data_IF_457579276027
#
_entry.id   IF_457579276027
#
_cell.length_a   1.000
_cell.length_b   1.000
_cell.length_c   1.000
_cell.angle_alpha   90.00
_cell.angle_beta   90.00
_cell.angle_gamma   90.00
#
_symmetry.space_group_name_H-M   'P 1'
#
loop_
_entity.id
_entity.type
_entity.pdbx_description
1 polymer ?
#
# COMPACT_ATOMS: atom_id res chain seq x y z
N UNK A 1 35.24 -1.23 8.71
CA UNK A 1 33.89 -2.25 9.42
C UNK A 1 33.11 -2.06 7.72
N UNK A 2 32.40 -2.60 7.13
CA UNK A 2 31.34 -2.69 6.36
C UNK A 2 30.02 -2.63 7.20
N UNK A 3 29.48 -1.37 7.10
CA UNK A 3 27.94 -1.79 7.96
C UNK A 3 26.96 -2.30 7.29
N UNK A 4 26.24 -3.25 8.09
CA UNK A 4 25.28 -4.25 8.11
C UNK A 4 24.12 -3.87 7.93
N UNK A 5 22.97 -4.12 7.02
CA UNK A 5 21.66 -3.34 6.97
C UNK A 5 20.67 -4.44 7.37
N UNK A 6 20.92 -4.64 8.40
CA UNK A 6 20.02 -6.29 8.69
C UNK A 6 19.06 -5.83 9.47
N UNK A 7 18.67 -4.28 9.77
CA UNK A 7 17.67 -3.71 11.15
C UNK A 7 17.12 -2.31 9.93
N UNK A 8 15.94 -2.29 10.46
CA UNK A 8 15.47 -0.52 10.27
C UNK A 8 16.37 0.29 10.96
N UNK A 9 17.10 -0.43 12.28
CA UNK A 9 17.77 0.50 12.97
C UNK A 9 18.66 1.00 12.12
N UNK A 10 19.47 0.35 11.06
CA UNK A 10 20.74 0.95 10.16
C UNK A 10 20.48 2.24 9.25
N UNK A 11 19.29 1.80 9.27
CA UNK A 11 18.72 3.39 8.36
C UNK A 11 19.11 4.19 8.18
N UNK A 12 18.70 4.96 9.70
CA UNK A 12 18.94 6.12 10.25
C UNK A 12 20.16 6.14 11.23
N UNK A 13 20.74 7.87 11.30
CA UNK A 13 20.99 8.02 12.85
C UNK A 13 20.27 8.99 13.49
N UNK A 14 20.38 8.90 14.77
CA UNK A 14 19.32 9.96 16.21
C UNK A 14 20.63 11.11 15.79
N UNK A 15 19.52 12.23 15.64
CA UNK A 15 20.34 13.45 15.71
C UNK A 15 19.15 14.41 16.37
N UNK A 16 19.67 15.21 17.13
CA UNK A 16 19.11 15.69 18.58
C UNK A 16 18.07 15.07 18.63
N UNK A 17 17.44 14.01 19.29
CA UNK A 17 16.41 13.14 18.96
C UNK A 17 15.58 13.21 18.11
N UNK A 18 16.33 13.00 16.85
CA UNK A 18 15.39 13.37 15.50
C UNK A 18 15.84 11.70 14.90
N UNK A 19 15.46 11.17 14.29
CA UNK A 19 15.82 9.92 13.18
C UNK A 19 16.16 10.46 11.73
N UNK A 20 16.96 10.89 11.46
CA UNK A 20 18.04 11.39 10.30
C UNK A 20 18.11 10.06 9.22
N UNK A 21 16.80 9.73 8.11
CA UNK A 21 17.36 8.64 7.78
C UNK A 21 18.16 9.01 6.54
N UNK A 22 18.96 8.13 5.80
CA UNK A 22 19.85 7.66 4.71
C UNK A 22 19.20 6.98 3.73
N UNK A 23 19.17 7.54 2.43
CA UNK A 23 18.28 6.90 1.85
C UNK A 23 19.39 5.91 1.03
N UNK A 24 20.61 6.35 0.74
CA UNK A 24 20.97 5.00 0.29
C UNK A 24 21.30 3.26 1.50
N UNK A 25 21.18 3.53 2.91
CA UNK A 25 21.10 2.53 3.82
C UNK A 25 19.88 2.46 3.68
N UNK A 26 18.19 2.96 3.35
CA UNK A 26 17.18 2.53 3.12
C UNK A 26 17.37 1.37 2.15
N UNK A 27 18.21 1.37 1.19
CA UNK A 27 18.10 0.54 -0.38
C UNK A 27 18.51 -0.34 -0.22
N UNK A 28 20.29 -0.49 0.63
CA UNK A 28 20.65 -1.51 1.26
C UNK A 28 19.86 -2.48 1.75
N UNK A 29 19.15 -2.07 3.19
CA UNK A 29 18.16 -2.60 3.61
C UNK A 29 16.71 -3.18 3.07
N UNK A 30 16.13 -2.33 1.92
CA UNK A 30 15.23 -3.07 1.62
C UNK A 30 15.80 -4.31 0.30
N UNK A 31 16.90 -4.20 -0.03
CA UNK A 31 17.27 -5.00 -0.78
C UNK A 31 17.85 -6.33 0.13
N UNK A 32 18.43 -6.32 1.63
CA UNK A 32 18.87 -7.24 1.90
C UNK A 32 17.68 -7.79 2.55
N UNK A 33 16.72 -7.19 3.14
CA UNK A 33 15.23 -7.87 3.23
C UNK A 33 14.67 -8.60 2.57
N UNK A 34 14.97 -8.28 0.78
CA UNK A 34 14.51 -8.79 -0.60
C UNK A 34 15.05 -9.87 -0.99
N UNK A 35 16.30 -9.92 -0.64
CA UNK A 35 17.11 -10.93 -0.70
C UNK A 35 16.68 -12.48 0.45
N UNK A 36 16.68 -11.91 1.71
CA UNK A 36 16.21 -12.77 2.70
C UNK A 36 14.46 -13.55 2.35
N UNK A 37 13.44 -12.43 1.71
CA UNK A 37 12.11 -12.90 1.12
C UNK A 37 11.88 -13.65 0.18
N UNK A 38 12.92 -13.06 -0.54
CA UNK A 38 12.53 -13.36 -2.53
C UNK A 38 13.90 -14.24 -3.12
N UNK A 39 14.22 -14.47 -2.04
CA UNK A 39 15.83 -14.76 -2.65
C UNK A 39 16.99 -14.44 -3.61
N UNK A 40 17.95 -15.11 -3.29
CA UNK A 40 19.25 -14.29 -3.57
C UNK A 40 19.48 -13.35 -4.93
N UNK A 41 19.35 -13.55 -5.38
CA UNK A 41 19.09 -13.16 -6.97
C UNK A 41 17.51 -11.45 -7.00
N UNK A 42 17.24 -11.43 -5.67
CA UNK A 42 16.43 -9.88 -5.34
C UNK A 42 17.77 -8.55 -5.26
N UNK A 43 16.86 -7.71 -6.49
CA UNK A 43 18.00 -6.76 -6.57
C UNK A 43 16.75 -5.57 -6.69
N UNK A 44 17.30 -4.44 -6.47
CA UNK A 44 16.83 -2.83 -6.64
C UNK A 44 17.26 -2.34 -8.13
N UNK A 45 16.54 -2.37 -9.17
CA UNK A 45 17.09 -1.70 -10.10
C UNK A 45 17.32 -0.45 -10.10
N UNK A 46 18.18 0.32 -10.47
CA UNK A 46 18.38 2.11 -10.45
C UNK A 46 17.01 2.90 -10.91
N UNK A 47 16.51 2.04 -11.68
CA UNK A 47 14.90 2.90 -12.49
C UNK A 47 14.12 2.94 -11.37
N UNK A 48 13.71 2.10 -10.77
CA UNK A 48 13.29 2.22 -9.04
C UNK A 48 13.41 2.82 -8.05
N UNK A 49 14.64 3.85 -8.12
CA UNK A 49 15.42 4.36 -6.62
C UNK A 49 14.65 5.32 -6.72
N UNK A 50 13.84 5.98 -7.26
CA UNK A 50 12.99 7.35 -7.60
C UNK A 50 11.43 7.02 -6.90
N UNK A 51 11.32 6.17 -7.27
CA UNK A 51 10.08 5.73 -6.85
C UNK A 51 10.01 5.06 -5.14
N UNK A 52 11.07 4.29 -5.03
CA UNK A 52 11.13 3.98 -3.80
C UNK A 52 11.78 4.97 -3.00
N UNK A 53 12.27 6.13 -2.96
CA UNK A 53 12.75 7.46 -2.59
C UNK A 53 11.74 7.65 -2.02
N UNK A 54 10.58 7.86 -2.85
CA UNK A 54 9.03 8.75 -2.49
C UNK A 54 8.44 7.75 -1.44
N UNK A 55 8.21 6.11 -1.64
CA UNK A 55 7.72 5.50 -0.80
C UNK A 55 7.99 5.77 0.57
N UNK A 56 9.68 5.35 0.83
CA UNK A 56 10.70 5.91 1.66
C UNK A 56 9.70 6.84 2.82
N UNK A 57 9.94 7.97 2.08
CA UNK A 57 9.75 9.48 2.22
C UNK A 57 8.18 9.51 3.02
N UNK A 58 7.63 8.87 1.86
CA UNK A 58 6.14 8.87 2.89
C UNK A 58 6.04 8.12 3.92
N UNK A 59 6.59 6.74 4.00
CA UNK A 59 6.61 5.89 5.00
C UNK A 59 7.08 6.78 6.37
N UNK A 60 8.13 7.26 5.60
CA UNK A 60 8.28 8.08 7.48
C UNK A 60 8.18 9.42 7.56
N UNK A 61 7.34 9.95 7.09
CA UNK A 61 6.30 11.21 7.25
C UNK A 61 7.31 12.57 7.22
N UNK A 62 8.24 12.34 6.25
CA UNK A 62 9.22 13.58 6.09
C UNK A 62 8.59 14.27 5.12
N UNK A 63 8.08 15.32 6.13
CA UNK A 63 7.01 16.37 5.64
C UNK A 63 8.04 17.81 4.67
N UNK A 64 9.31 17.84 4.76
CA UNK A 64 9.98 18.68 4.19
C UNK A 64 9.82 17.88 2.84
N UNK A 65 10.46 16.73 2.89
CA UNK A 65 10.68 16.19 1.50
C UNK A 65 9.82 15.65 0.89
N UNK A 66 8.61 15.62 1.17
CA UNK A 66 7.62 15.33 0.53
C UNK A 66 6.69 16.22 0.32
N UNK A 67 6.69 17.71 0.62
CA UNK A 67 6.48 19.34 -0.20
C UNK A 67 7.36 19.30 -1.32
N UNK A 68 8.72 18.92 -1.31
CA UNK A 68 9.86 19.25 -2.58
C UNK A 68 9.62 18.24 -3.37
N UNK A 69 9.23 16.93 -3.56
CA UNK A 69 8.44 15.76 -4.22
C UNK A 69 7.21 15.89 -4.68
N UNK A 70 6.33 16.59 -4.40
CA UNK A 70 5.18 16.98 -4.37
C UNK A 70 4.31 16.01 -4.16
N UNK A 71 4.18 15.18 -2.70
CA UNK A 71 3.32 14.22 -2.29
C UNK A 71 2.57 14.89 -1.16
N UNK A 72 1.21 14.08 -1.27
CA UNK A 72 0.21 14.44 -0.29
C UNK A 72 0.58 13.46 0.93
N UNK A 73 1.25 13.55 2.07
CA UNK A 73 1.27 12.53 3.41
C UNK A 73 -0.14 12.30 3.67
N UNK A 74 -1.19 12.67 3.52
CA UNK A 74 -2.62 12.38 3.80
C UNK A 74 -3.66 11.62 3.48
N UNK A 75 -2.71 11.46 1.40
CA UNK A 75 -3.36 10.05 0.80
C UNK A 75 -2.62 8.88 0.60
N UNK A 76 -3.38 7.88 0.82
CA UNK A 76 -3.27 7.12 -0.06
C UNK A 76 -2.07 6.60 -1.12
N UNK A 77 -1.48 5.56 -1.28
CA UNK A 77 -0.23 5.40 -1.87
C UNK A 77 -1.49 4.21 -3.13
N UNK A 78 -1.47 4.61 -4.62
CA UNK A 78 -1.73 3.94 -5.44
C UNK A 78 -0.48 3.96 -6.39
N UNK A 79 0.29 2.36 -6.25
CA UNK A 79 1.31 1.67 -7.09
C UNK A 79 0.73 1.33 -8.12
N UNK A 80 1.06 1.89 -9.25
CA UNK A 80 0.62 1.38 -10.81
C UNK A 80 2.12 0.89 -11.46
N UNK A 81 1.90 0.02 -12.43
CA UNK A 81 3.10 -0.37 -13.09
C UNK A 81 2.81 -1.82 -13.78
N UNK A 82 3.53 -2.19 -14.31
CA UNK A 82 3.43 -3.46 -15.52
C UNK A 82 3.24 -4.50 -14.40
N UNK A 83 2.76 -5.72 -14.98
CA UNK A 83 3.04 -7.35 -14.34
C UNK A 83 4.44 -7.49 -13.85
N UNK A 84 4.62 -8.22 -12.81
CA UNK A 84 6.07 -8.55 -12.84
C UNK A 84 7.17 -7.66 -12.08
N UNK A 85 6.69 -6.03 -12.22
CA UNK A 85 7.83 -5.05 -11.75
C UNK A 85 7.97 -4.83 -10.33
N UNK A 86 7.19 -5.68 -9.33
CA UNK A 86 7.70 -6.19 -8.05
C UNK A 86 6.77 -5.37 -7.32
N UNK A 87 5.66 -4.37 -7.67
CA UNK A 87 4.96 -3.40 -6.71
C UNK A 87 4.48 -4.21 -5.41
N UNK A 88 3.89 -5.77 -5.26
CA UNK A 88 3.94 -6.36 -4.21
C UNK A 88 5.10 -6.14 -3.40
N UNK A 89 5.85 -6.67 -3.90
CA UNK A 89 7.34 -6.53 -3.17
C UNK A 89 7.53 -5.39 -2.49
N UNK A 90 7.44 -4.69 -2.67
CA UNK A 90 8.51 -2.86 -2.61
C UNK A 90 6.77 -2.59 -1.12
N UNK A 91 5.80 -2.61 -1.82
CA UNK A 91 5.22 -2.16 -0.94
C UNK A 91 5.21 -3.57 0.26
N UNK A 92 5.35 -4.63 1.00
CA UNK A 92 5.96 -5.38 1.98
C UNK A 92 7.56 -4.94 2.37
N UNK A 93 8.52 -4.49 1.59
CA UNK A 93 9.40 -4.31 2.55
C UNK A 93 9.71 -2.79 2.89
N UNK A 94 8.40 -1.94 2.38
CA UNK A 94 8.70 -0.72 3.06
C UNK A 94 8.28 -0.56 3.87
N UNK A 95 7.29 -1.86 4.41
CA UNK A 95 6.08 -1.52 5.79
C UNK A 95 7.31 -1.61 6.85
N UNK A 96 8.27 -1.80 7.01
CA UNK A 96 8.93 -1.62 8.30
C UNK A 96 9.39 0.08 8.41
N UNK A 97 9.02 0.98 7.83
CA UNK A 97 9.57 2.39 7.96
C UNK A 97 8.40 3.23 8.12
N UNK A 98 7.22 2.09 7.77
CA UNK A 98 5.75 3.46 8.49
C UNK A 98 5.56 2.81 9.99
N UNK A 99 5.47 4.40 10.35
CA UNK A 99 4.70 4.17 12.47
C UNK A 99 3.75 3.58 12.11
N UNK A 100 3.37 2.52 13.69
CA UNK A 100 2.68 1.88 13.83
C UNK A 100 1.37 2.39 13.96
N UNK A 101 1.00 3.58 13.92
CA UNK A 101 -0.49 4.30 13.53
C UNK A 101 -0.89 4.46 11.87
N UNK A 102 0.31 4.20 11.13
CA UNK A 102 -0.35 4.01 9.62
C UNK A 102 0.07 2.24 8.80
N UNK A 103 0.72 1.72 9.97
CA UNK A 103 0.66 0.41 9.31
C UNK A 103 -0.46 -0.01 8.15
N UNK A 104 -0.25 -0.94 7.20
CA UNK A 104 -1.07 -1.48 6.95
C UNK A 104 -0.89 -3.47 6.95
N UNK A 105 -2.49 -3.83 6.57
CA UNK A 105 -1.65 -5.63 5.84
C UNK A 105 -2.20 -5.20 4.56
N UNK A 106 -1.39 -6.19 4.03
CA UNK A 106 -1.63 -6.27 2.58
C UNK A 106 -2.84 -7.57 2.19
N UNK A 107 -3.73 -7.21 1.52
CA UNK A 107 -4.38 -8.06 0.94
C UNK A 107 -4.53 -8.31 -0.75
N UNK A 108 -4.64 -9.44 -1.10
CA UNK A 108 -5.23 -9.34 -2.75
C UNK A 108 -6.53 -9.55 -2.87
N UNK A 109 -6.30 -8.40 -3.86
CA UNK A 109 -8.37 -8.35 -4.26
C UNK A 109 -8.87 -9.49 -4.56
N UNK A 110 -8.07 -10.47 -5.47
CA UNK A 110 -8.98 -11.71 -5.88
C UNK A 110 -8.84 -12.83 -4.60
N UNK A 111 -8.12 -13.01 -3.61
CA UNK A 111 -8.66 -13.65 -2.35
C UNK A 111 -10.02 -12.73 -1.69
N UNK A 112 -10.06 -11.69 -1.49
CA UNK A 112 -10.89 -10.66 -0.57
C UNK A 112 -12.57 -11.08 -1.85
N UNK A 113 -12.47 -10.73 -2.95
CA UNK A 113 -13.78 -11.29 -4.26
C UNK A 113 -13.73 -13.14 -3.75
N UNK A 114 -13.10 -14.04 -3.37
CA UNK A 114 -13.17 -15.12 -3.23
C UNK A 114 -13.62 -15.44 -1.25
N UNK A 115 -13.48 -14.56 -0.75
CA UNK A 115 -13.79 -14.62 0.25
C UNK A 115 -15.37 -14.08 0.32
N UNK A 116 -15.59 -13.33 -0.41
CA UNK A 116 -16.83 -12.56 -0.70
C UNK A 116 -18.06 -13.48 -1.32
N UNK A 117 -17.57 -14.25 -2.44
CA UNK A 117 -18.09 -15.76 -2.61
C UNK A 117 -18.24 -16.39 -1.75
N UNK A 118 -17.82 -16.56 -0.95
CA UNK A 118 -18.11 -17.68 0.33
C UNK A 118 -19.03 -17.21 1.57
N UNK A 119 -18.77 -15.85 1.55
CA UNK A 119 -19.38 -15.51 2.73
C UNK A 119 -20.20 -14.08 2.62
N UNK A 120 -20.22 -13.82 1.47
CA UNK A 120 -21.46 -12.42 0.76
C UNK A 120 -20.89 -11.65 1.67
N UNK A 121 -22.19 -10.55 2.03
CA UNK A 121 -21.67 -9.16 2.71
C UNK A 121 -21.26 -9.08 3.75
N UNK A 122 -20.95 -10.36 4.60
CA UNK A 122 -20.43 -10.37 6.10
C UNK A 122 -18.78 -10.45 5.85
N UNK A 123 -18.27 -10.90 5.07
CA UNK A 123 -16.73 -10.48 4.59
C UNK A 123 -16.42 -8.82 4.26
N UNK A 124 -17.52 -8.36 3.76
CA UNK A 124 -17.00 -6.68 3.57
C UNK A 124 -16.92 -5.91 4.78
N UNK A 125 -17.33 -6.32 6.01
CA UNK A 125 -17.25 -5.94 7.21
C UNK A 125 -16.08 -5.66 7.91
N UNK A 126 -15.19 -6.44 7.28
CA UNK A 126 -13.68 -7.09 7.93
C UNK A 126 -13.06 -5.96 7.33
N UNK A 127 -13.29 -5.56 6.10
CA UNK A 127 -12.45 -4.17 5.53
C UNK A 127 -13.11 -3.12 5.42
N UNK A 128 -14.31 -2.84 6.01
CA UNK A 128 -14.82 -1.44 5.76
C UNK A 128 -15.05 -1.14 7.26
N UNK A 129 -15.57 -2.07 8.12
CA UNK A 129 -15.97 -1.40 9.71
C UNK A 129 -14.52 -1.62 10.64
N UNK A 130 -14.95 -0.96 12.12
CA UNK A 130 -14.01 -0.71 12.78
C UNK A 130 -14.00 -2.19 13.57
N UNK A 131 -12.79 -2.69 14.01
CA UNK A 131 -12.84 -3.84 15.33
C UNK A 131 -13.83 -3.40 16.37
N UNK A 132 -13.89 -2.09 16.51
CA UNK A 132 -14.07 -1.41 17.78
C UNK A 132 -14.84 0.06 17.75
N UNK A 133 -15.96 0.42 18.06
CA UNK A 133 -16.00 1.95 17.11
C UNK A 133 -15.33 3.00 17.89
N UNK A 134 -14.44 2.70 18.85
CA UNK A 134 -13.13 3.58 19.75
C UNK A 134 -11.55 3.40 18.52
N UNK A 135 -11.86 2.26 18.24
CA UNK A 135 -11.02 1.92 17.21
C UNK A 135 -10.78 2.78 16.18
N UNK A 136 -9.54 3.17 15.27
CA UNK A 136 -9.49 3.10 13.65
C UNK A 136 -9.81 2.29 12.69
N UNK A 137 -9.88 2.22 12.14
CA UNK A 137 -10.07 1.27 10.27
C UNK A 137 -8.82 1.04 10.50
N UNK A 138 -8.74 -0.84 10.29
CA UNK A 138 -7.30 -1.37 9.95
C UNK A 138 -6.85 -0.53 8.35
N UNK A 139 -5.38 -0.11 8.27
CA UNK A 139 -5.08 0.00 7.58
C UNK A 139 -4.85 -1.05 6.58
N UNK A 140 -5.14 -1.15 5.16
CA UNK A 140 -5.34 -2.02 3.92
C UNK A 140 -4.17 -1.47 3.05
N UNK A 141 -3.10 -2.22 2.57
CA UNK A 141 -2.90 -2.12 0.93
C UNK A 141 -4.18 -3.30 -0.10
N UNK A 142 -4.73 -2.61 -0.57
CA UNK A 142 -5.50 -4.05 -1.48
C UNK A 142 -4.27 -4.19 -3.21
N UNK A 143 -4.19 -5.21 -2.61
CA UNK A 143 -2.66 -6.07 -4.00
C UNK A 143 -3.73 -6.32 -4.90
N UNK A 144 -2.81 -5.64 -6.44
CA UNK A 144 -3.51 -6.04 -7.78
C UNK A 144 -4.41 -6.10 -8.10
N UNK A 145 -5.23 -5.14 -7.85
CA UNK A 145 -6.64 -4.26 -8.22
C UNK A 145 -6.69 -4.43 -9.62
N UNK A 146 -8.07 -5.37 -10.43
CA UNK A 146 -7.83 -5.34 -11.73
C UNK A 146 -7.80 -7.16 -11.84
N UNK A 147 -7.31 -7.72 -10.66
CA UNK A 147 -6.75 -8.91 -10.91
C UNK A 147 -7.64 -10.28 -10.43
N UNK A 148 -9.21 -9.56 -9.85
CA UNK A 148 -9.81 -10.54 -9.27
C UNK A 148 -11.24 -10.44 -10.38
N UNK A 149 -12.30 -10.80 -10.20
CA UNK A 149 -13.05 -11.50 -11.27
C UNK A 149 -14.60 -10.57 -10.41
N UNK A 150 -15.73 -9.96 -11.34
CA UNK A 150 -16.83 -9.79 -11.05
C UNK A 150 -17.63 -11.10 -10.50
N UNK A 151 -18.28 -10.79 -9.51
CA UNK A 151 -19.12 -12.04 -8.50
C UNK A 151 -20.52 -11.71 -9.13
N UNK A 152 -21.04 -12.47 -9.16
CA UNK A 152 -22.78 -12.68 -9.31
C UNK A 152 -23.43 -12.68 -8.30
N UNK A 153 -23.97 -12.34 -7.78
CA UNK A 153 -24.94 -12.10 -5.57
C UNK A 153 -26.23 -11.93 -6.53
N UNK A 154 -26.92 -13.13 -5.87
CA UNK A 154 -28.90 -13.31 -6.41
C UNK A 154 -28.80 -12.27 -8.02
N UNK A 155 -27.77 -12.96 -8.90
CA UNK A 155 -28.34 -12.74 -9.85
C UNK A 155 -27.72 -10.93 -10.81
N UNK A 156 -27.21 -10.29 -9.67
CA UNK A 156 -26.66 -8.80 -10.08
C UNK A 156 -25.01 -9.25 -10.17
N UNK A 157 -24.35 -8.46 -11.10
CA UNK A 157 -22.91 -8.15 -11.21
C UNK A 157 -22.37 -7.50 -10.05
N UNK A 158 -21.74 -8.08 -9.35
CA UNK A 158 -20.86 -7.08 -7.80
C UNK A 158 -19.60 -6.79 -8.27
N UNK A 159 -18.81 -5.24 -8.22
CA UNK A 159 -17.53 -5.34 -7.92
C UNK A 159 -17.05 -5.32 -6.38
N UNK A 160 -17.08 -6.15 -6.08
CA UNK A 160 -16.61 -6.30 -4.42
C UNK A 160 -15.78 -5.23 -3.56
N UNK A 161 -14.45 -4.89 -4.80
CA UNK A 161 -13.34 -4.07 -4.59
C UNK A 161 -13.77 -2.38 -4.94
N UNK A 162 -15.11 -2.35 -5.75
CA UNK A 162 -14.98 -1.25 -5.79
C UNK A 162 -16.71 -0.84 -4.77
N UNK A 163 -17.16 -1.57 -3.90
CA UNK A 163 -17.72 -1.44 -2.66
C UNK A 163 -17.04 -0.98 -1.46
N UNK A 164 -16.15 -1.97 -1.16
CA UNK A 164 -14.79 -1.73 -0.26
C UNK A 164 -14.29 -0.52 -0.48
N UNK A 165 -13.81 0.00 -1.78
CA UNK A 165 -12.69 0.90 -1.75
C UNK A 165 -13.28 1.94 -1.63
N UNK A 166 -14.97 2.47 -1.98
CA UNK A 166 -15.86 3.21 -1.61
C UNK A 166 -16.16 4.00 -0.29
N UNK A 167 -16.21 2.72 0.10
CA UNK A 167 -17.19 2.54 1.83
C UNK A 167 -15.71 3.29 2.52
N UNK A 168 -14.51 2.40 2.20
CA UNK A 168 -13.44 3.35 3.00
C UNK A 168 -12.69 4.66 2.58
N UNK A 169 -13.42 5.07 1.67
CA UNK A 169 -13.13 6.40 1.24
C UNK A 169 -13.75 7.42 2.18
N UNK A 170 -15.42 7.05 2.40
CA UNK A 170 -15.85 7.39 3.19
C UNK A 170 -15.91 7.75 4.81
N UNK A 171 -15.01 6.59 5.39
CA UNK A 171 -14.35 6.72 6.74
C UNK A 171 -12.98 7.72 6.25
N UNK A 172 -12.05 7.57 5.19
CA UNK A 172 -11.02 8.14 4.82
C UNK A 172 -11.62 9.79 5.31
N UNK A 173 -12.62 10.00 4.89
CA UNK A 173 -12.88 11.75 4.45
C UNK A 173 -13.90 12.08 6.01
N UNK A 174 -14.07 11.22 7.09
CA UNK A 174 -14.57 11.45 8.32
C UNK A 174 -12.72 11.02 9.34
N UNK A 175 -12.31 10.01 9.50
CA UNK A 175 -11.44 9.45 9.93
C UNK A 175 -10.14 9.81 9.69
N UNK A 176 -9.74 9.98 7.74
CA UNK A 176 -8.22 10.03 7.56
C UNK A 176 -7.79 8.49 7.40
N UNK A 177 -9.01 7.64 7.68
CA UNK A 177 -8.54 6.20 7.59
C UNK A 177 -7.54 6.14 6.21
N UNK A 178 -6.67 5.69 5.91
CA UNK A 178 -5.64 5.66 4.58
C UNK A 178 -5.99 4.11 4.13
N UNK A 179 -5.98 3.43 2.79
CA UNK A 179 -5.87 2.95 2.26
C UNK A 179 -4.88 2.77 1.08
N UNK A 180 -3.95 1.97 0.89
CA UNK A 180 -3.08 2.00 -0.09
C UNK A 180 -3.85 1.08 -1.48
N UNK A 181 -3.10 1.16 -2.78
CA UNK A 181 -3.85 -0.19 -3.75
C UNK A 181 -2.52 -0.35 -4.36
N UNK A 182 -1.96 -1.55 -5.13
CA UNK A 182 -1.20 -1.67 -5.98
C UNK A 182 -2.36 -2.10 -7.31
N UNK A 183 -1.95 -1.79 -8.78
CA UNK A 183 -2.49 -2.08 -9.77
C UNK A 183 -1.83 -2.29 -10.91
N UNK A 184 -2.28 -2.80 -11.75
CA UNK A 184 -1.53 -2.97 -13.28
C UNK A 184 -2.24 -2.33 -14.32
N UNK A 185 -3.43 -1.75 -13.95
CA UNK A 185 -4.25 -0.78 -14.83
C UNK A 185 -3.80 0.39 -14.95
N UNK A 186 -3.77 1.07 -15.95
CA UNK A 186 -3.93 2.58 -16.03
C UNK A 186 -5.26 3.18 -15.51
N UNK A 187 -5.11 4.57 -15.51
CA UNK A 187 -6.34 5.51 -15.21
C UNK A 187 -7.90 5.03 -15.66
N UNK A 188 -7.58 4.83 -16.82
CA UNK A 188 -8.52 4.77 -18.04
C UNK A 188 -9.05 3.33 -18.06
N UNK A 189 -8.06 2.30 -17.45
CA UNK A 189 -8.65 1.28 -17.63
C UNK A 189 -9.21 0.78 -15.93
N UNK A 190 -8.94 1.35 -15.12
CA UNK A 190 -9.67 1.51 -13.45
C UNK A 190 -11.06 2.35 -13.83
N UNK A 191 -11.46 3.36 -14.78
CA UNK A 191 -12.22 3.96 -15.22
C UNK A 191 -13.09 3.20 -15.73
N UNK A 192 -13.01 2.00 -16.84
CA UNK A 192 -13.59 1.55 -17.20
C UNK A 192 -14.56 0.29 -16.35
N UNK A 193 -13.52 -0.19 -15.35
CA UNK A 193 -13.81 -1.49 -14.24
C UNK A 193 -14.43 -1.07 -14.14
N UNK A 194 -14.68 0.11 -12.91
CA UNK A 194 -15.04 0.31 -11.37
C UNK A 194 -15.69 1.95 -11.93
N UNK A 195 -15.92 2.65 -12.58
CA UNK A 195 -16.64 3.73 -13.12
C UNK A 195 -15.74 4.54 -12.53
N UNK A 196 -16.48 5.96 -13.09
CA UNK A 196 -15.72 7.43 -12.60
C UNK A 196 -15.73 7.80 -11.30
N UNK A 197 -16.90 7.53 -10.55
CA UNK A 197 -16.65 7.48 -9.09
C UNK A 197 -15.86 7.11 -7.90
N UNK A 198 -15.38 5.48 -8.46
CA UNK A 198 -14.07 5.22 -7.87
C UNK A 198 -13.13 5.86 -7.98
N UNK A 199 -12.46 6.37 -9.44
CA UNK A 199 -11.75 6.44 -10.09
C UNK A 199 -11.16 7.90 -9.43
N UNK A 200 -12.35 8.82 -8.89
CA UNK A 200 -12.40 10.17 -8.67
C UNK A 200 -11.93 9.64 -7.62
N UNK A 201 -11.54 8.94 -6.47
CA UNK A 201 -11.36 8.83 -5.06
C UNK A 201 -10.20 8.09 -4.76
N UNK A 202 -9.15 7.24 -5.68
CA UNK A 202 -8.39 6.98 -5.50
C UNK A 202 -7.24 8.28 -6.10
#
# INVERSE_FOLDING_TARGET
>A
MEKHFNTIKDTFVIQNGIKVYNFNWCLNYIEYQGKLIYGRYFKIEAIDHQTILKLVIYAIRDEKMALELNLDLRKGILLSGPIGCGKTSIMALIRPFFYHKHDYKIETCREISFEFAKNGFESLHHYTQKEHPQSRLTGYCFDDLGAEQNIKHYGNDLNVMAEIIISRYEDFVQNQSITHITTNLSASEIEALYGNRLRSRM
#
